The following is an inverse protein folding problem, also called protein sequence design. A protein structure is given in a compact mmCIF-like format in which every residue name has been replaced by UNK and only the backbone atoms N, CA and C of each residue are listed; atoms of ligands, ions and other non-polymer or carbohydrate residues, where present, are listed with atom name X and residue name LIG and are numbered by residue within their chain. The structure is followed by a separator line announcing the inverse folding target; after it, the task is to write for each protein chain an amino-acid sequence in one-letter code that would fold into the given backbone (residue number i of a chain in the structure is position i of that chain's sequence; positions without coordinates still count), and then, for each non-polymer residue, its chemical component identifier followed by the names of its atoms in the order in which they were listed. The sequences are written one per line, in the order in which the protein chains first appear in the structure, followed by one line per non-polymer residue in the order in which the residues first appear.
data_IF_604794077679
#
_entry.id   IF_604794077679
#
_cell.length_a   1.000
_cell.length_b   1.000
_cell.length_c   1.000
_cell.angle_alpha   90.00
_cell.angle_beta   90.00
_cell.angle_gamma   90.00
#
_symmetry.space_group_name_H-M   'P 1'
#
loop_
_entity.id
_entity.type
_entity.pdbx_description
1 polymer ?
#
# COMPACT_ATOMS: atom_id res chain seq x y z
N UNK A 1 -12.21 -19.23 -58.05
CA UNK A 1 -11.06 -18.67 -58.50
C UNK A 1 -11.92 -17.33 -57.11
N UNK A 2 -10.75 -16.67 -56.36
CA UNK A 2 -9.53 -16.43 -55.75
C UNK A 2 -10.02 -15.17 -55.54
N UNK A 3 -9.57 -14.49 -54.14
CA UNK A 3 -8.91 -14.67 -53.12
C UNK A 3 -9.06 -13.64 -51.79
N UNK A 4 -9.33 -13.66 -51.03
CA UNK A 4 -9.38 -12.50 -50.08
C UNK A 4 -8.57 -11.71 -50.03
N UNK A 5 -7.81 -10.54 -50.08
CA UNK A 5 -7.14 -9.66 -49.62
C UNK A 5 -7.02 -8.59 -48.28
N UNK A 6 -6.23 -9.43 -47.13
CA UNK A 6 -6.00 -8.57 -46.09
C UNK A 6 -5.09 -7.23 -46.92
N UNK A 7 -5.62 -6.18 -45.67
CA UNK A 7 -4.52 -4.81 -45.93
C UNK A 7 -4.23 -4.74 -44.80
N UNK A 8 -2.65 -5.01 -44.97
CA UNK A 8 -1.52 -4.67 -43.87
C UNK A 8 -1.16 -3.28 -43.58
N UNK A 9 -1.39 -2.50 -42.84
CA UNK A 9 -0.59 -0.87 -42.66
C UNK A 9 0.63 -1.21 -42.05
N UNK A 10 1.38 -0.49 -42.26
CA UNK A 10 2.69 -0.25 -41.83
C UNK A 10 3.12 0.79 -41.35
N UNK A 11 3.23 1.23 -40.17
CA UNK A 11 4.00 1.91 -39.58
C UNK A 11 5.80 2.18 -39.78
N UNK A 12 6.11 3.09 -39.64
CA UNK A 12 7.29 3.43 -39.69
C UNK A 12 8.74 3.37 -39.12
N UNK A 13 10.03 3.51 -39.00
CA UNK A 13 10.90 2.99 -38.28
C UNK A 13 10.73 3.98 -36.78
N UNK A 14 11.07 3.56 -35.70
CA UNK A 14 11.29 4.33 -34.23
C UNK A 14 12.71 3.66 -33.58
N UNK A 15 13.85 3.68 -33.73
CA UNK A 15 14.97 3.38 -32.89
C UNK A 15 14.45 4.19 -31.32
N UNK A 16 14.71 3.63 -30.07
CA UNK A 16 15.36 2.09 -30.19
C UNK A 16 15.38 1.61 -28.42
N UNK A 17 16.14 0.74 -27.99
CA UNK A 17 16.37 -0.23 -26.86
C UNK A 17 15.28 -0.91 -26.11
N UNK A 18 15.25 -1.87 -27.63
CA UNK A 18 14.73 -2.94 -26.85
C UNK A 18 15.76 -4.11 -25.82
N UNK A 19 15.67 -4.04 -24.63
CA UNK A 19 16.14 -4.92 -23.71
C UNK A 19 15.56 -6.15 -24.04
N UNK A 20 17.08 -6.68 -24.75
CA UNK A 20 16.83 -8.23 -24.98
C UNK A 20 17.43 -8.48 -24.00
N UNK A 21 16.70 -9.37 -22.82
CA UNK A 21 16.91 -9.95 -21.55
C UNK A 21 17.76 -11.28 -22.78
N UNK A 22 19.15 -11.08 -22.70
CA UNK A 22 19.99 -12.06 -22.67
C UNK A 22 19.21 -13.04 -21.58
N UNK A 23 18.76 -14.39 -22.92
CA UNK A 23 18.35 -15.67 -22.09
C UNK A 23 20.23 -16.43 -21.15
N UNK A 24 20.04 -15.81 -19.70
CA UNK A 24 21.27 -16.42 -19.06
C UNK A 24 21.62 -17.93 -19.32
N UNK A 25 21.90 -18.20 -20.02
CA UNK A 25 22.07 -19.77 -19.92
C UNK A 25 22.38 -20.46 -18.46
N UNK A 26 21.27 -20.92 -18.26
CA UNK A 26 21.11 -21.82 -16.64
C UNK A 26 22.52 -22.63 -16.70
N UNK A 27 23.38 -21.99 -15.56
CA UNK A 27 24.89 -22.54 -15.29
C UNK A 27 24.20 -24.20 -14.75
N UNK A 28 24.49 -25.24 -15.31
CA UNK A 28 23.81 -26.18 -14.56
C UNK A 28 24.41 -26.02 -13.08
N UNK A 29 23.19 -26.73 -12.23
CA UNK A 29 22.95 -26.46 -10.47
C UNK A 29 24.40 -27.59 -10.41
N UNK A 30 25.23 -27.34 -10.27
CA UNK A 30 26.75 -27.91 -9.40
C UNK A 30 26.10 -27.50 -8.46
N UNK A 31 26.13 -28.55 -7.70
CA UNK A 31 26.02 -27.97 -6.00
C UNK A 31 27.09 -27.77 -5.33
N UNK A 32 26.81 -26.17 -4.97
CA UNK A 32 28.16 -25.65 -4.72
C UNK A 32 28.63 -26.25 -3.56
N UNK A 33 29.50 -27.29 -3.02
CA UNK A 33 29.71 -27.13 -1.47
C UNK A 33 30.35 -26.41 -0.99
N UNK A 34 29.92 -25.86 0.21
CA UNK A 34 30.53 -25.08 1.34
C UNK A 34 32.32 -24.94 0.74
N UNK A 35 33.08 -25.69 0.67
CA UNK A 35 34.60 -25.81 0.26
C UNK A 35 34.84 -24.36 -1.14
N UNK A 36 33.83 -25.02 -1.88
CA UNK A 36 34.04 -24.37 -3.46
C UNK A 36 33.74 -23.13 -3.14
N UNK A 37 32.63 -22.58 -1.87
CA UNK A 37 31.83 -21.39 -1.99
C UNK A 37 32.69 -20.33 -1.20
N UNK A 38 33.61 -20.58 0.16
CA UNK A 38 34.82 -20.67 0.38
C UNK A 38 35.73 -20.11 -0.29
N UNK A 39 36.22 -20.43 -1.10
CA UNK A 39 37.27 -20.91 -1.99
C UNK A 39 36.92 -19.80 -3.02
N UNK A 40 35.71 -19.42 -3.26
CA UNK A 40 35.82 -18.81 -4.52
C UNK A 40 35.04 -17.34 -4.29
N UNK A 41 34.99 -17.09 -2.44
CA UNK A 41 34.96 -15.61 -1.44
C UNK A 41 36.43 -15.48 -1.14
N UNK A 42 37.40 -16.00 -1.30
CA UNK A 42 38.94 -15.68 -1.10
C UNK A 42 39.60 -15.46 -2.34
N UNK A 43 39.31 -16.46 -3.58
CA UNK A 43 40.42 -15.88 -4.60
C UNK A 43 39.67 -15.41 -5.50
N UNK A 44 38.51 -14.14 -5.01
CA UNK A 44 37.99 -13.16 -6.66
C UNK A 44 38.29 -11.99 -6.47
N UNK A 45 38.36 -11.80 -7.64
CA UNK A 45 38.95 -10.14 -7.74
C UNK A 45 37.95 -9.41 -6.92
N UNK A 46 36.88 -9.12 -6.82
CA UNK A 46 36.02 -8.62 -6.23
C UNK A 46 35.10 -9.31 -5.23
N UNK A 47 35.75 -8.96 -4.23
CA UNK A 47 34.64 -10.05 -3.14
C UNK A 47 32.95 -9.16 -2.99
N UNK A 48 33.48 -8.29 -2.75
CA UNK A 48 31.65 -7.53 -2.44
C UNK A 48 30.64 -8.66 -3.51
N UNK A 49 31.00 -8.22 -4.99
CA UNK A 49 30.16 -8.83 -5.76
C UNK A 49 29.98 -10.51 -5.68
N UNK A 50 31.25 -11.76 -5.14
CA UNK A 50 30.36 -12.38 -4.80
C UNK A 50 29.60 -12.74 -3.84
N UNK A 51 30.33 -12.30 -2.72
CA UNK A 51 29.31 -12.24 -1.82
C UNK A 51 28.19 -12.53 -2.07
N UNK A 52 27.24 -11.77 -2.77
CA UNK A 52 25.86 -11.48 -2.75
C UNK A 52 25.40 -12.69 -3.70
N UNK A 53 26.07 -13.17 -4.75
CA UNK A 53 25.51 -13.71 -5.55
C UNK A 53 25.41 -15.68 -5.21
N UNK A 54 26.35 -15.66 -4.41
CA UNK A 54 26.85 -17.17 -3.92
C UNK A 54 25.94 -17.49 -2.24
N UNK A 55 25.31 -16.81 -1.72
CA UNK A 55 25.14 -16.78 -0.43
C UNK A 55 23.08 -16.46 -0.27
N UNK A 56 22.83 -15.97 -1.89
CA UNK A 56 21.58 -15.86 -2.08
C UNK A 56 20.55 -17.11 -1.80
N UNK A 57 20.89 -17.78 -2.07
CA UNK A 57 20.31 -19.46 -2.18
C UNK A 57 20.44 -20.09 -0.42
N UNK A 58 21.15 -19.83 0.18
CA UNK A 58 21.79 -20.04 1.68
C UNK A 58 20.65 -19.34 2.45
N UNK A 59 20.64 -17.87 2.17
CA UNK A 59 20.26 -16.93 3.14
C UNK A 59 18.72 -16.87 2.86
N UNK A 60 17.85 -17.26 2.30
CA UNK A 60 16.61 -17.83 1.99
C UNK A 60 16.00 -19.24 1.81
N UNK A 61 17.22 -19.91 2.26
CA UNK A 61 16.72 -21.28 1.98
C UNK A 61 15.49 -21.93 3.16
N UNK A 62 15.05 -21.35 4.36
CA UNK A 62 14.35 -21.47 5.02
C UNK A 62 13.12 -20.39 5.35
N UNK A 63 13.40 -19.75 4.22
CA UNK A 63 12.48 -18.88 4.29
C UNK A 63 10.90 -19.66 3.17
N UNK A 64 10.21 -20.24 3.73
CA UNK A 64 8.34 -21.17 3.35
C UNK A 64 7.64 -20.15 2.87
N UNK A 65 6.90 -19.93 2.18
CA UNK A 65 5.67 -19.24 1.94
C UNK A 65 4.79 -20.08 2.77
N UNK A 66 4.54 -19.38 4.11
CA UNK A 66 3.13 -19.82 5.05
C UNK A 66 1.69 -19.74 4.12
N UNK A 67 1.18 -18.65 3.67
CA UNK A 67 0.39 -18.47 3.27
C UNK A 67 0.21 -17.24 2.29
N UNK A 68 -1.05 -17.28 1.12
CA UNK A 68 -1.23 -16.53 0.43
C UNK A 68 -2.86 -15.64 1.00
N UNK A 69 -2.66 -14.35 0.43
CA UNK A 69 -4.23 -13.64 0.91
C UNK A 69 -4.69 -13.10 -0.84
N UNK A 70 -5.88 -13.51 -1.43
CA UNK A 70 -6.49 -12.89 -2.17
C UNK A 70 -7.36 -11.85 -1.86
N UNK A 71 -7.38 -10.42 -1.90
CA UNK A 71 -7.66 -9.37 -1.91
C UNK A 71 -9.43 -8.87 -2.88
N UNK A 72 -9.08 -9.90 -3.54
CA UNK A 72 -10.34 -10.44 -4.89
C UNK A 72 -11.15 -11.08 -4.71
N UNK A 73 -12.71 -10.99 -4.06
CA UNK A 73 -13.54 -11.38 -4.32
C UNK A 73 -14.69 -11.29 -5.79
N UNK A 74 -14.74 -12.94 -6.31
CA UNK A 74 -15.52 -12.86 -7.63
C UNK A 74 -16.90 -13.07 -7.48
N UNK A 75 -16.82 -13.98 -5.76
CA UNK A 75 -18.39 -14.61 -5.31
C UNK A 75 -18.87 -13.78 -4.46
N UNK A 76 -18.07 -12.71 -3.21
CA UNK A 76 -18.97 -11.92 -2.67
C UNK A 76 -19.57 -11.09 -3.21
N UNK A 77 -20.73 -10.68 -2.03
CA UNK A 77 -21.71 -9.39 -2.76
C UNK A 77 -21.21 -8.08 -2.41
N UNK A 78 -20.50 -7.81 -3.38
CA UNK A 78 -19.60 -6.76 -3.33
C UNK A 78 -20.98 -5.56 -3.78
N UNK A 79 -21.06 -4.78 -2.52
CA UNK A 79 -22.29 -3.89 -2.64
C UNK A 79 -21.68 -2.50 -2.88
N UNK A 80 -20.28 -3.19 -3.56
CA UNK A 80 -19.71 -1.76 -4.10
C UNK A 80 -20.39 -1.03 -5.56
N UNK A 81 -20.96 0.38 -5.72
CA UNK A 81 -21.18 0.84 -6.70
C UNK A 81 -20.40 0.92 -7.45
N UNK A 82 -19.34 1.39 -8.09
CA UNK A 82 -18.27 1.95 -8.40
C UNK A 82 -17.63 0.48 -9.20
N UNK A 83 -17.95 0.62 -10.84
CA UNK A 83 -16.95 -0.70 -11.45
C UNK A 83 -16.06 -0.74 -11.08
N UNK A 84 -14.87 0.10 -11.27
CA UNK A 84 -13.69 -0.11 -11.05
C UNK A 84 -12.98 -0.38 -9.77
N UNK A 85 -13.78 -0.53 -8.64
CA UNK A 85 -13.87 -1.35 -7.05
C UNK A 85 -13.84 -2.68 -7.25
N UNK A 86 -14.67 -3.35 -8.13
CA UNK A 86 -14.89 -4.75 -8.44
C UNK A 86 -13.69 -5.31 -9.08
N UNK A 87 -12.74 -4.95 -10.33
CA UNK A 87 -11.93 -5.33 -10.69
C UNK A 87 -10.59 -5.87 -10.00
N UNK A 88 -9.63 -6.66 -10.57
CA UNK A 88 -8.32 -6.95 -9.88
C UNK A 88 -7.45 -5.06 -9.87
N UNK A 89 -6.79 -4.71 -8.90
CA UNK A 89 -6.19 -4.16 -8.69
C UNK A 89 -4.71 -4.52 -7.90
N UNK A 90 -3.68 -3.82 -8.47
CA UNK A 90 -2.19 -3.43 -7.41
C UNK A 90 -2.86 -3.60 -6.35
N UNK A 91 -1.40 -4.44 -5.27
CA UNK A 91 -1.88 -3.31 -4.05
C UNK A 91 -0.87 -2.64 -3.68
N UNK A 92 -1.05 -1.66 -3.30
CA UNK A 92 -0.40 -0.26 -2.77
C UNK A 92 0.61 -0.34 -1.80
N UNK A 93 -0.35 -0.73 -0.93
CA UNK A 93 0.18 -0.47 0.58
C UNK A 93 -0.16 -1.78 1.14
N UNK A 94 0.48 -2.63 2.59
CA UNK A 94 0.50 -3.67 3.48
C UNK A 94 0.49 -3.02 4.47
N UNK A 95 0.06 -3.15 5.35
CA UNK A 95 0.19 -2.74 6.87
C UNK A 95 -0.15 -3.60 7.85
N UNK A 96 0.92 -4.17 8.79
CA UNK A 96 0.79 -5.13 9.51
C UNK A 96 0.13 -4.62 11.30
N UNK A 97 -0.55 -5.42 11.57
CA UNK A 97 -1.15 -4.79 13.09
C UNK A 97 -1.52 -6.29 13.42
N UNK A 98 -1.02 -6.19 14.69
CA UNK A 98 -0.63 -7.41 15.60
C UNK A 98 -0.67 -9.04 14.80
N UNK A 99 -2.11 -9.40 14.59
CA UNK A 99 -2.47 -10.68 14.20
C UNK A 99 -2.80 -10.34 12.42
N UNK A 100 -3.24 -9.13 12.31
CA UNK A 100 -4.12 -8.64 11.46
C UNK A 100 -2.91 -8.18 10.12
N UNK A 101 -3.64 -8.41 9.00
CA UNK A 101 -2.52 -8.32 7.85
C UNK A 101 -3.69 -7.47 6.60
N UNK A 102 -3.55 -6.19 6.71
CA UNK A 102 -3.92 -4.90 5.72
C UNK A 102 -3.51 -5.24 4.51
N UNK A 103 -4.46 -4.86 3.20
CA UNK A 103 -3.75 -5.33 1.69
C UNK A 103 -4.76 -3.85 1.47
N UNK A 104 -4.32 -2.67 0.48
CA UNK A 104 -4.90 -1.59 0.26
C UNK A 104 -4.76 -1.71 -1.40
N UNK A 105 -5.51 -2.07 -2.06
CA UNK A 105 -5.50 -1.99 -3.46
C UNK A 105 -5.36 -0.68 -4.31
N UNK A 106 -4.76 -0.45 -5.41
CA UNK A 106 -4.62 0.96 -6.06
C UNK A 106 -6.46 1.41 -6.40
N UNK A 107 -7.45 0.31 -6.38
CA UNK A 107 -9.06 0.57 -6.82
C UNK A 107 -9.31 1.74 -5.43
N UNK A 108 -8.32 1.14 -4.28
CA UNK A 108 -9.16 1.82 -3.13
C UNK A 108 -9.72 1.02 -2.49
N UNK A 109 -9.60 -0.49 -2.86
CA UNK A 109 -10.92 -1.46 -1.99
C UNK A 109 -9.70 -1.69 -0.46
N UNK A 110 -9.62 -1.52 0.74
CA UNK A 110 -9.15 -2.05 1.36
C UNK A 110 -9.94 -3.72 2.18
N UNK A 111 -8.82 -4.95 2.48
CA UNK A 111 -9.43 -5.88 3.38
C UNK A 111 -8.12 -6.71 4.32
N UNK A 112 -8.67 -6.94 5.29
CA UNK A 112 -8.15 -7.29 6.29
C UNK A 112 -8.19 -8.90 6.54
N UNK A 113 -7.02 -9.50 7.17
CA UNK A 113 -7.36 -10.69 6.99
C UNK A 113 -6.15 -10.89 8.09
N UNK A 114 -7.33 -12.30 8.73
CA UNK A 114 -6.74 -12.38 10.13
C UNK A 114 -5.43 -13.80 10.00
N UNK A 115 -4.27 -13.54 10.29
CA UNK A 115 -2.94 -14.42 10.39
C UNK A 115 -3.26 -15.72 11.08
N UNK A 116 -3.85 -15.41 12.22
CA UNK A 116 -4.45 -16.77 12.87
C UNK A 116 -5.38 -17.89 12.29
N UNK A 117 -6.61 -17.29 11.61
CA UNK A 117 -7.22 -18.72 11.08
C UNK A 117 -6.86 -18.16 9.38
N UNK A 118 -6.40 -17.37 8.99
CA UNK A 118 -5.75 -17.41 7.36
C UNK A 118 -7.04 -17.27 6.44
N UNK A 119 -7.82 -16.41 7.01
CA UNK A 119 -9.21 -16.07 6.02
C UNK A 119 -9.20 -14.46 5.99
N UNK A 120 -10.04 -13.91 5.33
CA UNK A 120 -10.04 -12.45 5.03
C UNK A 120 -11.27 -12.33 6.30
N UNK A 121 -10.93 -11.71 6.97
CA UNK A 121 -12.14 -10.83 8.11
C UNK A 121 -13.40 -10.06 7.68
N UNK A 122 -12.75 -8.91 6.97
CA UNK A 122 -13.96 -8.00 6.14
C UNK A 122 -13.08 -7.40 5.26
N UNK A 123 -14.16 -6.47 4.71
CA UNK A 123 -13.26 -5.45 3.91
C UNK A 123 -13.25 -3.91 4.38
N UNK A 124 -12.70 -3.04 4.48
CA UNK A 124 -12.49 -2.07 5.54
C UNK A 124 -13.79 -0.66 5.02
N UNK A 125 -13.70 -1.22 3.25
CA UNK A 125 -14.50 0.09 3.02
C UNK A 125 -16.28 0.06 3.23
N UNK A 126 -16.86 0.96 4.31
CA UNK A 126 -18.01 1.14 4.36
C UNK A 126 -18.73 1.60 4.35
N UNK A 127 -18.88 2.29 2.84
CA UNK A 127 -19.78 2.58 1.71
C UNK A 127 -19.55 2.43 0.57
N UNK A 128 -20.26 2.09 -0.70
CA UNK A 128 -20.28 1.31 -1.58
C UNK A 128 -19.27 2.48 -2.55
N UNK A 129 -19.44 3.80 -2.61
CA UNK A 129 -18.65 4.78 -2.91
C UNK A 129 -17.35 5.30 -2.37
N UNK A 130 -16.62 4.34 -0.98
CA UNK A 130 -15.68 4.98 -0.52
C UNK A 130 -14.29 4.93 -0.91
N UNK A 131 -13.30 5.39 -1.35
CA UNK A 131 -11.91 4.82 -1.76
C UNK A 131 -10.86 4.91 -1.42
N UNK A 132 -10.41 4.20 0.06
CA UNK A 132 -9.25 4.14 0.84
C UNK A 132 -8.08 4.69 0.52
N UNK A 133 -7.31 5.84 0.36
CA UNK A 133 -6.34 6.23 -0.36
C UNK A 133 -4.92 6.05 0.53
N UNK A 134 -5.00 5.51 2.30
CA UNK A 134 -3.71 5.62 2.55
C UNK A 134 -4.50 4.52 4.03
N UNK A 135 -3.66 3.90 4.42
CA UNK A 135 -3.83 3.56 6.02
C UNK A 135 -2.42 3.61 7.00
N UNK A 136 -2.81 3.55 8.45
CA UNK A 136 -1.77 4.39 8.86
C UNK A 136 -2.50 3.40 10.14
N UNK A 137 -1.33 2.57 11.22
CA UNK A 137 -1.78 1.99 12.81
C UNK A 137 -1.05 2.62 13.49
N UNK A 138 -2.26 3.21 14.40
CA UNK A 138 -1.77 3.62 15.40
C UNK A 138 -1.76 2.83 16.44
N UNK A 139 -0.43 2.74 16.90
CA UNK A 139 0.21 1.92 18.12
C UNK A 139 -0.51 2.56 19.43
N UNK A 140 -0.54 4.12 19.73
CA UNK A 140 -0.95 4.46 21.12
C UNK A 140 -2.47 4.42 21.59
N UNK A 141 -3.09 3.56 20.79
CA UNK A 141 -4.80 3.76 20.87
C UNK A 141 -5.23 2.10 20.61
N UNK A 142 -4.28 1.74 19.40
CA UNK A 142 -4.34 0.34 18.89
C UNK A 142 -5.55 0.06 18.08
N UNK A 143 -5.46 1.56 17.40
CA UNK A 143 -6.21 1.55 16.01
C UNK A 143 -5.87 1.72 14.66
N UNK A 144 -6.57 1.18 13.49
CA UNK A 144 -6.32 1.28 12.48
C UNK A 144 -6.46 2.94 11.77
N UNK A 145 -6.12 4.20 11.30
CA UNK A 145 -6.53 5.82 10.72
C UNK A 145 -6.61 4.58 9.24
N UNK A 146 -7.76 5.32 9.03
CA UNK A 146 -8.20 4.72 7.17
C UNK A 146 -8.19 6.38 6.41
N UNK A 147 -7.60 6.83 5.62
CA UNK A 147 -7.82 7.85 5.13
C UNK A 147 -8.49 8.14 3.54
N UNK A 148 -10.01 8.59 3.11
CA UNK A 148 -10.22 8.15 2.23
C UNK A 148 -11.22 9.08 1.85
N UNK A 149 -11.82 8.73 0.29
CA UNK A 149 -12.39 9.82 -0.45
C UNK A 149 -13.63 9.24 -1.19
N UNK A 150 -14.44 10.28 -1.59
CA UNK A 150 -16.12 9.57 -1.52
C UNK A 150 -16.15 9.80 -3.02
N UNK A 151 -16.80 8.74 -3.75
CA UNK A 151 -17.55 9.46 -5.08
C UNK A 151 -18.48 10.65 -5.45
N UNK A 152 -19.44 10.42 -3.98
CA UNK A 152 -20.10 11.86 -3.74
C UNK A 152 -20.26 12.78 -3.52
N UNK A 153 -18.47 12.94 -3.32
CA UNK A 153 -18.55 14.79 -3.45
C UNK A 153 -17.05 14.67 -4.13
N UNK A 154 -16.66 14.19 -5.02
CA UNK A 154 -16.23 14.11 -6.81
C UNK A 154 -14.75 13.50 -6.41
N UNK A 155 -14.70 13.09 -5.47
CA UNK A 155 -13.47 12.70 -4.41
C UNK A 155 -12.40 13.53 -4.04
N UNK A 156 -13.11 14.69 -3.76
CA UNK A 156 -12.41 16.25 -3.43
C UNK A 156 -11.69 16.33 -1.70
N UNK A 157 -12.81 15.92 -0.82
CA UNK A 157 -12.36 15.88 0.34
C UNK A 157 -11.42 14.49 0.88
N UNK A 158 -10.44 14.85 1.43
CA UNK A 158 -10.08 13.69 2.14
C UNK A 158 -10.72 13.50 3.80
N UNK A 159 -11.50 12.26 4.45
CA UNK A 159 -12.03 12.01 5.50
C UNK A 159 -11.20 10.96 5.89
N UNK A 160 -11.21 11.14 7.27
CA UNK A 160 -10.31 10.54 8.25
C UNK A 160 -11.33 9.38 9.57
N UNK A 161 -11.02 8.46 9.38
CA UNK A 161 -11.59 7.47 10.19
C UNK A 161 -10.52 6.54 11.10
N UNK A 162 -11.21 6.85 12.36
CA UNK A 162 -10.23 5.54 13.25
C UNK A 162 -11.05 4.23 13.78
N UNK A 163 -10.92 3.21 13.95
CA UNK A 163 -11.56 2.22 14.01
C UNK A 163 -10.42 0.93 14.77
N UNK A 164 -10.81 0.46 16.19
CA UNK A 164 -10.30 -0.32 16.66
C UNK A 164 -9.77 -1.50 16.25
N UNK A 165 -8.62 -2.00 16.10
CA UNK A 165 -7.96 -3.33 15.98
C UNK A 165 -9.48 -4.63 16.16
N UNK A 166 -10.04 -4.18 17.72
CA UNK A 166 -11.04 -4.97 18.34
C UNK A 166 -12.24 -4.88 17.44
N UNK A 167 -12.86 -3.82 16.65
CA UNK A 167 -13.99 -4.04 15.69
C UNK A 167 -13.64 -4.58 14.82
N UNK A 168 -12.43 -4.20 13.78
CA UNK A 168 -11.62 -4.99 12.43
C UNK A 168 -12.23 -6.48 12.99
N UNK A 169 -11.54 -6.88 13.65
CA UNK A 169 -11.39 -8.41 14.06
C UNK A 169 -12.84 -9.07 14.44
N UNK A 170 -13.84 -8.16 14.39
CA UNK A 170 -15.36 -8.70 14.71
C UNK A 170 -15.61 -8.58 13.35
N UNK A 171 -15.25 -7.97 12.01
CA UNK A 171 -16.06 -7.68 11.23
C UNK A 171 -17.01 -6.52 10.93
N UNK A 172 -16.21 -5.05 11.93
CA UNK A 172 -17.29 -4.15 12.01
C UNK A 172 -16.32 -3.00 11.25
N UNK A 173 -15.92 -2.76 10.48
CA UNK A 173 -15.26 -1.94 10.12
C UNK A 173 -16.24 -0.16 10.15
N UNK A 174 -17.40 -0.66 10.08
CA UNK A 174 -18.19 0.79 10.69
C UNK A 174 -18.46 1.16 11.70
N UNK A 175 -17.84 0.28 12.91
CA UNK A 175 -18.09 1.01 13.84
C UNK A 175 -17.08 1.67 14.15
N UNK A 176 -15.93 1.90 13.15
CA UNK A 176 -14.85 3.29 13.73
C UNK A 176 -15.94 4.87 14.10
N UNK A 177 -14.94 5.85 14.65
CA UNK A 177 -15.44 7.50 14.71
C UNK A 177 -15.00 7.91 13.28
N UNK A 178 -15.49 9.58 12.82
CA UNK A 178 -14.92 10.12 12.45
C UNK A 178 -13.41 10.87 13.09
N UNK A 179 -12.66 11.29 12.30
CA UNK A 179 -11.49 12.14 12.88
C UNK A 179 -11.37 13.70 11.91
N UNK A 180 -11.08 14.48 12.67
CA UNK A 180 -10.89 15.84 12.33
C UNK A 180 -12.29 16.28 11.09
N UNK A 181 -13.29 16.34 11.86
CA UNK A 181 -14.79 16.42 11.01
C UNK A 181 -14.61 18.00 10.73
N UNK A 182 -14.69 19.03 11.93
CA UNK A 182 -14.28 20.63 11.59
C UNK A 182 -12.99 20.05 10.43
N UNK A 183 -12.39 19.62 9.90
CA UNK A 183 -11.17 19.87 9.17
C UNK A 183 -11.31 20.68 7.87
N UNK A 184 -11.09 21.40 6.78
CA UNK A 184 -11.75 21.12 5.63
C UNK A 184 -10.20 20.70 4.94
N UNK A 185 -10.03 19.23 4.69
CA UNK A 185 -8.99 18.79 4.02
C UNK A 185 -9.15 18.03 2.74
N UNK A 186 -9.53 19.56 1.75
CA UNK A 186 -9.69 19.32 0.51
C UNK A 186 -8.00 19.47 -0.38
N UNK A 187 -8.21 19.11 -1.70
CA UNK A 187 -6.67 19.57 -2.27
C UNK A 187 -6.61 20.43 -2.42
N UNK A 188 -5.51 21.72 -2.52
CA UNK A 188 -4.16 20.57 -1.91
C UNK A 188 -3.57 20.43 -0.69
N UNK A 189 -4.86 20.65 0.20
CA UNK A 189 -4.81 20.41 1.79
C UNK A 189 -4.60 18.57 2.02
N UNK A 190 -3.82 18.48 3.05
CA UNK A 190 -3.34 17.40 3.42
C UNK A 190 -3.45 16.91 5.19
N UNK A 191 -3.74 15.64 5.14
CA UNK A 191 -3.25 14.72 6.74
C UNK A 191 -1.97 14.21 6.79
N UNK A 192 -1.42 14.54 7.29
CA UNK A 192 0.15 13.38 7.89
C UNK A 192 0.72 12.87 9.79
N UNK A 193 0.41 12.19 9.55
CA UNK A 193 0.56 11.30 10.74
C UNK A 193 2.04 10.56 11.40
N UNK A 194 2.40 11.38 12.22
CA UNK A 194 3.89 10.66 12.89
C UNK A 194 3.77 9.66 13.83
N UNK A 195 4.59 9.02 13.72
CA UNK A 195 4.22 7.77 14.97
C UNK A 195 5.19 8.03 15.90
N UNK A 196 6.09 8.35 15.52
CA UNK A 196 7.35 8.88 16.74
C UNK A 196 7.48 10.08 17.45
N UNK A 197 6.78 11.39 17.02
CA UNK A 197 6.37 12.48 17.52
C UNK A 197 5.26 12.59 18.34
N UNK A 198 4.18 11.35 18.03
CA UNK A 198 3.08 10.60 18.33
C UNK A 198 2.21 12.94 17.80
N UNK A 199 2.43 13.30 16.67
CA UNK A 199 1.42 14.09 16.01
C UNK A 199 0.46 14.28 15.25
N UNK A 200 -0.63 14.57 14.48
CA UNK A 200 -0.73 14.30 13.73
C UNK A 200 -1.26 16.04 12.90
N UNK A 201 -0.50 16.32 11.48
CA UNK A 201 -0.38 17.67 10.77
C UNK A 201 -1.41 17.55 10.12
N UNK A 202 -2.78 18.05 10.28
CA UNK A 202 -3.22 18.91 8.97
C UNK A 202 -3.25 20.02 8.43
N UNK A 203 -3.67 20.37 7.02
CA UNK A 203 -3.51 21.55 6.25
C UNK A 203 -4.88 21.51 5.26
N UNK A 204 -5.07 23.16 6.13
CA UNK A 204 -6.72 23.08 5.03
C UNK A 204 -6.29 24.24 3.92
N UNK A 205 -6.26 24.22 2.62
CA UNK A 205 -5.79 24.84 1.54
C UNK A 205 -6.68 25.76 1.40
N UNK A 206 -8.08 25.90 1.82
CA UNK A 206 -9.02 27.12 1.56
C UNK A 206 -8.75 28.02 2.74
N UNK A 207 -8.31 27.59 3.57
CA UNK A 207 -8.18 28.65 5.03
C UNK A 207 -6.43 28.92 5.08
N UNK A 208 -5.36 28.30 4.28
CA UNK A 208 -4.43 28.67 4.98
C UNK A 208 -4.04 28.69 5.93
N UNK A 209 -4.38 27.11 6.52
CA UNK A 209 -4.45 26.81 8.12
C UNK A 209 -3.66 25.44 8.39
N UNK A 210 -2.91 25.58 8.75
CA UNK A 210 -2.09 24.38 9.21
C UNK A 210 -2.60 24.24 11.02
N UNK A 211 -2.96 22.69 11.10
CA UNK A 211 -3.27 22.03 12.82
C UNK A 211 -2.23 21.00 13.09
N UNK A 212 -2.16 21.18 14.17
CA UNK A 212 -1.18 19.85 14.95
C UNK A 212 -2.49 19.23 16.02
N UNK A 213 -2.49 18.55 15.65
CA UNK A 213 -3.06 17.25 16.93
C UNK A 213 -2.12 16.72 17.39
N UNK A 214 -2.73 16.15 19.04
CA UNK A 214 -1.75 14.93 20.07
C UNK A 214 -2.55 13.77 18.82
N UNK A 215 -1.68 12.52 18.92
CA UNK A 215 -2.20 11.45 17.96
C UNK A 215 -2.34 10.68 19.12
N UNK A 216 -2.48 10.59 20.14
CA UNK A 216 -3.39 9.41 21.20
C UNK A 216 -4.47 9.97 21.53
N UNK A 217 -5.47 11.12 21.66
CA UNK A 217 -6.54 11.27 21.91
C UNK A 217 -6.75 12.21 21.03
N UNK A 218 -6.44 12.53 19.70
CA UNK A 218 -6.91 13.44 18.29
C UNK A 218 -7.32 15.26 19.00
N UNK A 219 -6.84 15.47 20.43
CA UNK A 219 -7.16 16.90 20.82
C UNK A 219 -6.07 17.73 20.07
N UNK A 220 -7.00 19.26 19.46
CA UNK A 220 -5.72 20.01 18.42
C UNK A 220 -5.00 20.80 19.70
N UNK A 221 -3.61 20.71 19.63
CA UNK A 221 -2.82 21.52 20.22
C UNK A 221 -2.38 22.86 20.03
N UNK A 222 -2.06 23.05 18.82
CA UNK A 222 -2.14 24.09 18.17
C UNK A 222 -2.38 24.16 16.73
N UNK A 223 -2.70 26.01 15.91
CA UNK A 223 -2.97 26.36 14.82
C UNK A 223 -2.03 27.23 14.49
N UNK A 224 -1.95 27.48 12.97
CA UNK A 224 -0.90 28.08 12.61
C UNK A 224 -1.24 28.70 11.00
N UNK A 225 -1.49 29.87 11.16
CA UNK A 225 -2.47 30.72 10.02
C UNK A 225 -1.46 31.19 9.33
N UNK A 226 -0.79 30.69 8.38
CA UNK A 226 0.23 31.67 7.58
C UNK A 226 0.60 30.96 6.13
N UNK A 227 0.31 31.78 5.13
CA UNK A 227 0.63 31.78 3.81
C UNK A 227 1.86 31.27 3.07
N UNK A 228 2.73 32.00 3.88
CA UNK A 228 4.54 31.74 3.28
C UNK A 228 5.16 31.21 4.30
N UNK A 229 4.43 29.87 5.02
CA UNK A 229 4.96 28.45 5.21
C UNK A 229 5.74 27.67 4.49
N UNK A 230 6.78 27.80 4.39
CA UNK A 230 8.11 27.19 3.31
C UNK A 230 8.23 25.48 3.67
N UNK A 231 8.69 25.07 4.78
CA UNK A 231 8.61 23.60 5.47
C UNK A 231 8.13 23.71 6.20
N UNK A 232 7.30 22.72 7.30
CA UNK A 232 7.20 22.13 8.65
C UNK A 232 7.85 20.90 8.98
N UNK A 233 7.98 20.65 9.79
CA UNK A 233 8.70 19.15 10.13
C UNK A 233 8.01 19.01 11.63
N UNK A 234 7.14 17.86 12.05
CA UNK A 234 6.29 17.90 13.20
C UNK A 234 7.05 16.28 13.65
#
# INVERSE_FOLDING_TARGET
MDGGRRIAVSPRPCSGRRILASKKRGRPDAFVNSVKKLQRREICSKPHRAFSVTDAQERFRNIRLQEEYDTHDPKGHCSMVLPFLRKRSKIIEIVAAQDIVFALAQSGVCAAFSRETNRRICFLNVTADEVIRSLFYNKNNDSLITVSVYASDNFSSLKCRSTRIEYIRRGQPDAGFALFESESLKWPGFVEFDDVNGKVLTYSAQDSIYKVFDLKNYTMLYSISDKNVQEIKI
#
